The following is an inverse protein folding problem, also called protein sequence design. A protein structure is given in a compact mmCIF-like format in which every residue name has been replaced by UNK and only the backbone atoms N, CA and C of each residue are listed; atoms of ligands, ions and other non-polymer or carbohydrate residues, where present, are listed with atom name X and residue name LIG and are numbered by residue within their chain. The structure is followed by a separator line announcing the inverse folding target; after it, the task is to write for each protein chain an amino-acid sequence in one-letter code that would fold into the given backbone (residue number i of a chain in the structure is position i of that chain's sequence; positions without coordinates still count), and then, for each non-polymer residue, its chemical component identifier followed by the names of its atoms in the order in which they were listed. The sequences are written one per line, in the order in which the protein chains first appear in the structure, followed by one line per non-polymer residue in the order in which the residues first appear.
data_IF_658545618938
#
_entry.id   IF_658545618938
#
_cell.length_a   1.000
_cell.length_b   1.000
_cell.length_c   1.000
_cell.angle_alpha   90.00
_cell.angle_beta   90.00
_cell.angle_gamma   90.00
#
_symmetry.space_group_name_H-M   'P 1'
#
loop_
_entity.id
_entity.type
_entity.pdbx_description
1 polymer ?
#
# COMPACT_ATOMS: atom_id res chain seq x y z
N UNK A 1 -33.27 -18.28 16.42
CA UNK A 1 -33.03 -19.54 15.71
C UNK A 1 -33.49 -19.81 14.41
N UNK A 2 -34.47 -19.08 13.77
CA UNK A 2 -35.10 -18.63 12.46
C UNK A 2 -33.58 -18.62 11.17
N UNK A 3 -32.13 -17.71 11.41
CA UNK A 3 -31.25 -17.36 10.46
C UNK A 3 -30.27 -19.09 10.69
N UNK A 4 -30.72 -19.96 11.01
CA UNK A 4 -30.04 -21.37 10.77
C UNK A 4 -30.89 -22.26 9.51
N UNK A 5 -32.60 -21.80 9.35
CA UNK A 5 -32.56 -23.13 8.43
C UNK A 5 -33.14 -21.70 7.24
N UNK A 6 -33.41 -20.86 7.22
CA UNK A 6 -33.30 -19.96 6.01
C UNK A 6 -31.94 -20.51 5.28
N UNK A 7 -30.77 -20.61 5.50
CA UNK A 7 -29.57 -20.80 5.24
C UNK A 7 -28.89 -22.42 4.56
N UNK A 8 -30.17 -23.02 5.34
CA UNK A 8 -29.75 -24.66 4.67
C UNK A 8 -30.82 -24.73 3.24
N UNK A 9 -32.08 -24.33 3.65
CA UNK A 9 -32.87 -24.20 2.93
C UNK A 9 -32.08 -23.80 1.30
N UNK A 10 -31.49 -22.60 1.29
CA UNK A 10 -30.69 -21.58 0.14
C UNK A 10 -29.69 -22.66 -0.57
N UNK A 11 -29.02 -23.69 0.15
CA UNK A 11 -28.10 -24.46 0.16
C UNK A 11 -28.40 -25.71 -0.72
N UNK A 12 -29.77 -26.46 -0.11
CA UNK A 12 -30.25 -27.26 -0.69
C UNK A 12 -31.33 -27.11 -1.89
N UNK A 13 -31.46 -25.73 -2.29
CA UNK A 13 -32.40 -25.15 -3.98
C UNK A 13 -30.85 -25.07 -4.87
N UNK A 14 -29.86 -24.81 -4.16
CA UNK A 14 -28.49 -24.62 -5.31
C UNK A 14 -27.98 -25.92 -5.26
N UNK A 15 -28.05 -26.74 -4.78
CA UNK A 15 -27.47 -27.97 -4.87
C UNK A 15 -28.40 -28.99 -5.71
N UNK A 16 -29.69 -28.60 -6.08
CA UNK A 16 -30.93 -29.51 -6.67
C UNK A 16 -30.86 -28.46 -7.69
N UNK A 17 -31.17 -27.08 -7.53
CA UNK A 17 -30.34 -26.59 -8.96
C UNK A 17 -29.45 -26.79 -9.73
N UNK A 18 -28.10 -27.65 -9.07
CA UNK A 18 -26.93 -27.76 -9.90
C UNK A 18 -26.86 -29.33 -10.33
N UNK A 19 -28.39 -30.18 -9.65
CA UNK A 19 -28.34 -31.62 -10.05
C UNK A 19 -29.59 -31.54 -11.24
N UNK A 20 -30.19 -30.41 -11.27
CA UNK A 20 -31.00 -30.20 -12.27
C UNK A 20 -30.63 -30.12 -13.81
N UNK A 21 -29.27 -29.39 -13.94
CA UNK A 21 -28.76 -28.99 -14.77
C UNK A 21 -27.97 -29.88 -15.37
N UNK A 22 -27.42 -30.89 -14.30
CA UNK A 22 -26.82 -32.11 -14.80
C UNK A 22 -27.75 -33.12 -15.42
N UNK A 23 -28.71 -32.65 -16.16
CA UNK A 23 -29.63 -33.39 -17.25
C UNK A 23 -29.48 -33.90 -18.61
N UNK A 24 -28.46 -34.42 -18.72
CA UNK A 24 -28.89 -35.26 -20.19
C UNK A 24 -29.51 -34.48 -21.27
N UNK A 25 -28.79 -33.88 -22.37
CA UNK A 25 -28.78 -34.14 -24.15
C UNK A 25 -28.80 -34.79 -23.98
N UNK A 26 -29.22 -35.92 -24.95
CA UNK A 26 -29.31 -37.05 -25.59
C UNK A 26 -29.59 -36.80 -26.89
N UNK A 27 -28.60 -36.30 -28.17
CA UNK A 27 -29.02 -36.78 -29.60
C UNK A 27 -29.43 -38.00 -29.88
N UNK A 28 -30.37 -38.35 -30.99
CA UNK A 28 -30.67 -39.39 -31.53
C UNK A 28 -30.04 -40.51 -31.76
N UNK A 29 -28.75 -40.49 -31.87
CA UNK A 29 -27.98 -41.62 -32.83
C UNK A 29 -26.85 -41.70 -31.86
N UNK A 30 -26.96 -42.15 -30.86
CA UNK A 30 -26.24 -43.20 -29.87
C UNK A 30 -24.58 -42.63 -29.77
N UNK A 31 -24.18 -41.78 -30.10
CA UNK A 31 -23.10 -41.31 -29.76
C UNK A 31 -22.59 -40.58 -28.86
N UNK A 32 -21.82 -41.30 -28.06
CA UNK A 32 -21.32 -40.68 -26.74
C UNK A 32 -20.41 -39.08 -27.11
N UNK A 33 -20.76 -37.64 -27.72
CA UNK A 33 -19.58 -36.88 -27.55
C UNK A 33 -19.31 -36.12 -25.87
N UNK A 34 -17.76 -36.36 -25.39
CA UNK A 34 -17.52 -35.57 -24.38
C UNK A 34 -17.20 -34.32 -24.94
N UNK A 35 -18.14 -33.72 -24.70
CA UNK A 35 -17.95 -31.93 -24.78
C UNK A 35 -17.43 -31.64 -23.60
N UNK A 36 -16.02 -31.31 -23.17
CA UNK A 36 -14.86 -30.63 -22.22
C UNK A 36 -15.68 -29.59 -22.33
N UNK A 37 -17.41 -29.67 -20.88
CA UNK A 37 -17.63 -28.45 -20.81
C UNK A 37 -16.71 -27.76 -19.98
N UNK A 38 -15.98 -26.70 -20.62
CA UNK A 38 -14.72 -25.54 -20.33
C UNK A 38 -16.13 -25.01 -19.22
N UNK A 39 -15.27 -24.67 -18.01
CA UNK A 39 -16.21 -24.61 -16.54
C UNK A 39 -16.64 -23.07 -17.10
N UNK A 40 -17.98 -22.29 -16.88
CA UNK A 40 -18.32 -21.35 -17.50
C UNK A 40 -17.35 -19.87 -16.82
N UNK A 41 -16.58 -20.38 -15.74
CA UNK A 41 -15.71 -19.61 -15.23
C UNK A 41 -14.07 -19.29 -15.82
N UNK A 42 -14.27 -20.19 -16.73
CA UNK A 42 -12.91 -20.34 -17.87
C UNK A 42 -13.21 -19.76 -18.64
N UNK A 43 -14.25 -19.30 -18.76
CA UNK A 43 -15.05 -19.04 -20.10
C UNK A 43 -15.01 -17.58 -20.38
N UNK A 44 -15.89 -16.92 -18.80
CA UNK A 44 -15.77 -15.73 -18.57
C UNK A 44 -14.16 -14.50 -17.84
N UNK A 45 -13.57 -15.69 -17.67
CA UNK A 45 -12.33 -15.04 -17.29
C UNK A 45 -10.99 -16.76 -17.51
N UNK A 46 -10.33 -16.22 -18.55
CA UNK A 46 -9.33 -16.86 -19.26
C UNK A 46 -8.35 -16.29 -18.45
N UNK A 47 -7.68 -17.63 -18.24
CA UNK A 47 -6.11 -17.32 -17.37
C UNK A 47 -4.94 -16.87 -18.74
N UNK A 48 -4.84 -15.34 -18.56
CA UNK A 48 -4.07 -14.95 -19.44
C UNK A 48 -2.80 -14.78 -18.63
N UNK A 49 -1.61 -15.23 -19.31
CA UNK A 49 -0.22 -15.31 -19.19
C UNK A 49 0.73 -14.03 -18.57
N UNK A 50 0.78 -13.58 -17.17
CA UNK A 50 1.65 -12.86 -16.46
C UNK A 50 2.40 -11.78 -17.26
N UNK A 51 2.17 -10.60 -17.91
CA UNK A 51 3.52 -9.88 -19.23
C UNK A 51 5.04 -10.05 -18.23
N UNK A 52 5.54 -11.06 -18.40
CA UNK A 52 7.05 -10.72 -17.38
C UNK A 52 8.10 -9.90 -18.49
N UNK A 53 7.64 -9.75 -19.68
CA UNK A 53 8.93 -9.57 -20.66
C UNK A 53 8.58 -7.47 -20.25
N UNK A 54 7.67 -6.86 -19.74
CA UNK A 54 7.41 -5.49 -19.31
C UNK A 54 8.43 -5.10 -18.49
N UNK A 55 9.00 -5.79 -17.16
CA UNK A 55 9.95 -5.81 -16.54
C UNK A 55 11.41 -5.36 -17.02
N UNK A 56 12.36 -4.34 -16.90
CA UNK A 56 13.58 -4.39 -17.02
C UNK A 56 14.24 -5.68 -16.87
N UNK A 57 15.52 -6.26 -17.84
CA UNK A 57 15.50 -7.63 -17.66
C UNK A 57 16.22 -8.15 -16.50
N UNK A 58 16.92 -6.96 -15.56
CA UNK A 58 17.37 -6.94 -14.04
C UNK A 58 16.39 -7.36 -13.28
N UNK A 59 15.74 -6.54 -13.16
CA UNK A 59 14.59 -6.85 -12.55
C UNK A 59 13.38 -8.63 -12.99
N UNK A 60 13.58 -9.01 -14.03
CA UNK A 60 12.50 -10.23 -14.62
C UNK A 60 13.74 -10.98 -13.65
N UNK A 61 15.25 -10.93 -13.79
CA UNK A 61 16.30 -12.02 -13.01
C UNK A 61 15.95 -12.22 -11.80
N UNK A 62 15.97 -10.98 -11.03
CA UNK A 62 15.35 -11.13 -9.61
C UNK A 62 13.96 -11.54 -9.39
N UNK A 63 13.36 -10.98 -9.88
CA UNK A 63 11.91 -11.88 -9.78
C UNK A 63 12.04 -13.58 -10.32
N UNK A 64 12.50 -14.22 -10.74
CA UNK A 64 12.80 -15.45 -11.23
C UNK A 64 13.94 -15.89 -10.12
N UNK A 65 15.09 -15.39 -9.46
CA UNK A 65 15.58 -15.38 -8.15
C UNK A 65 15.09 -16.14 -6.87
N UNK A 66 13.80 -15.10 -6.71
CA UNK A 66 13.22 -14.61 -5.42
C UNK A 66 12.59 -16.30 -5.63
N UNK A 67 11.59 -16.18 -6.27
CA UNK A 67 10.36 -17.23 -7.37
C UNK A 67 11.27 -18.56 -6.69
N UNK A 68 12.33 -18.76 -7.33
CA UNK A 68 13.05 -20.03 -6.97
C UNK A 68 13.49 -20.26 -5.57
N UNK A 69 13.80 -19.38 -5.00
CA UNK A 69 14.67 -19.74 -3.44
C UNK A 69 13.28 -19.50 -2.46
N UNK A 70 12.08 -19.37 -2.65
CA UNK A 70 10.62 -19.48 -1.50
C UNK A 70 10.08 -20.74 -2.29
N UNK A 71 10.48 -21.19 -3.19
CA UNK A 71 9.29 -21.81 -4.09
C UNK A 71 7.68 -21.29 -4.55
N UNK A 72 7.83 -20.01 -5.19
CA UNK A 72 6.55 -19.27 -5.32
C UNK A 72 6.46 -19.23 -6.73
N UNK A 73 4.98 -18.76 -7.16
CA UNK A 73 4.77 -18.50 -8.25
C UNK A 73 5.78 -17.01 -9.00
N UNK A 74 6.29 -17.00 -9.80
CA UNK A 74 6.50 -15.40 -10.52
C UNK A 74 5.83 -14.29 -10.50
N UNK A 75 4.43 -14.97 -10.83
CA UNK A 75 3.55 -13.36 -10.90
C UNK A 75 3.74 -12.83 -9.04
N UNK A 76 3.10 -13.90 -8.57
CA UNK A 76 2.99 -13.34 -7.24
C UNK A 76 4.38 -12.67 -6.63
N UNK A 77 5.54 -12.59 -6.85
CA UNK A 77 6.50 -11.90 -6.32
C UNK A 77 6.90 -10.64 -7.63
N UNK A 78 6.48 -10.53 -8.92
CA UNK A 78 6.55 -9.94 -9.99
C UNK A 78 5.36 -8.87 -9.31
N UNK A 79 4.36 -9.07 -8.90
CA UNK A 79 3.09 -7.97 -8.69
C UNK A 79 3.60 -7.42 -7.23
N UNK A 80 3.86 -8.46 -6.13
CA UNK A 80 4.15 -7.84 -4.99
C UNK A 80 5.64 -6.58 -4.51
N UNK A 81 6.17 -6.30 -6.16
CA UNK A 81 7.20 -5.53 -6.36
C UNK A 81 6.77 -4.44 -6.57
N UNK A 82 6.00 -4.40 -7.52
CA UNK A 82 5.23 -3.22 -8.11
C UNK A 82 5.02 -1.61 -7.19
N UNK A 83 4.48 -2.68 -5.62
CA UNK A 83 4.18 -1.21 -5.02
C UNK A 83 5.56 -1.05 -4.52
N UNK A 84 6.20 -1.57 -4.08
CA UNK A 84 7.79 -1.04 -3.76
C UNK A 84 8.32 -0.29 -4.80
N UNK A 85 8.58 -0.81 -6.05
CA UNK A 85 9.05 0.29 -6.87
C UNK A 85 8.28 1.57 -6.83
N UNK A 86 6.92 1.49 -6.94
CA UNK A 86 5.69 2.55 -7.04
C UNK A 86 6.24 3.70 -5.62
N UNK A 87 6.70 3.09 -4.64
CA UNK A 87 7.10 3.96 -3.39
C UNK A 87 8.28 4.97 -3.69
N UNK A 88 9.35 3.94 -4.10
CA UNK A 88 10.77 4.18 -4.50
C UNK A 88 10.53 5.88 -5.71
N UNK A 89 9.72 5.63 -6.43
CA UNK A 89 9.02 7.04 -7.47
C UNK A 89 8.55 7.78 -6.27
N UNK A 90 7.55 7.31 -6.03
CA UNK A 90 6.86 8.32 -4.67
C UNK A 90 6.08 9.38 -5.71
N UNK A 91 5.60 10.49 -5.14
CA UNK A 91 4.65 11.44 -6.42
C UNK A 91 5.87 12.37 -6.95
N UNK A 92 7.00 11.94 -7.65
CA UNK A 92 8.00 12.09 -8.41
C UNK A 92 7.73 12.16 -9.97
N UNK A 93 6.51 11.66 -10.08
CA UNK A 93 6.09 11.22 -11.48
C UNK A 93 4.56 11.32 -11.64
N UNK A 94 4.35 11.91 -12.65
CA UNK A 94 2.71 11.42 -12.99
C UNK A 94 2.39 10.78 -14.03
N UNK A 95 1.61 10.18 -14.28
CA UNK A 95 1.65 9.96 -15.97
C UNK A 95 0.41 10.60 -16.85
N UNK A 96 0.60 10.91 -17.86
CA UNK A 96 -0.70 11.64 -18.33
C UNK A 96 -1.26 10.47 -19.68
N UNK A 97 -2.45 9.57 -19.39
CA UNK A 97 -3.22 9.19 -20.14
C UNK A 97 -3.75 9.59 -21.29
N UNK A 98 -4.25 11.09 -21.28
CA UNK A 98 -4.60 12.44 -21.82
C UNK A 98 -4.43 13.41 -21.61
N UNK A 99 -4.86 14.38 -22.50
CA UNK A 99 -4.60 15.67 -22.02
C UNK A 99 -5.18 16.31 -21.09
N UNK A 100 -4.34 16.98 -19.94
CA UNK A 100 -4.99 17.34 -18.49
C UNK A 100 -5.71 16.24 -17.89
N UNK A 101 -5.29 15.22 -17.94
CA UNK A 101 -5.53 13.87 -16.57
C UNK A 101 -3.51 13.58 -16.39
N UNK A 102 -3.37 13.70 -15.28
CA UNK A 102 -2.37 13.58 -14.43
C UNK A 102 -2.72 12.25 -13.40
N UNK A 103 -2.08 11.38 -13.78
CA UNK A 103 -2.13 9.89 -12.38
C UNK A 103 -1.07 9.83 -11.80
N UNK A 104 -0.73 9.64 -10.58
CA UNK A 104 0.20 9.10 -9.64
C UNK A 104 0.31 7.74 -9.86
N UNK A 105 1.90 7.11 -9.79
CA UNK A 105 2.43 6.71 -10.16
C UNK A 105 2.31 5.41 -8.49
N UNK A 106 1.15 5.92 -7.91
CA UNK A 106 1.07 5.24 -6.82
C UNK A 106 0.08 3.72 -6.73
N UNK A 107 0.64 2.58 -6.08
CA UNK A 107 0.22 1.59 -7.03
C UNK A 107 -0.19 0.48 -5.51
N UNK A 108 -1.80 0.52 -5.37
CA UNK A 108 -2.01 -0.16 -4.06
C UNK A 108 -2.24 -1.83 -4.53
N UNK A 109 -1.32 -2.67 -3.91
CA UNK A 109 -1.97 -3.88 -3.97
C UNK A 109 -1.98 -5.10 -2.58
N UNK A 110 -2.84 -5.39 -3.17
CA UNK A 110 -3.57 -6.67 -1.75
C UNK A 110 -2.88 -8.47 -2.19
N UNK A 111 -2.29 -9.18 -1.51
CA UNK A 111 -2.30 -10.49 -2.21
C UNK A 111 -2.98 -11.12 -1.31
N UNK A 112 -4.06 -11.64 -1.92
CA UNK A 112 -5.02 -12.61 -1.18
C UNK A 112 -4.36 -14.28 -1.48
N UNK A 113 -3.89 -14.60 -0.56
CA UNK A 113 -3.89 -16.31 -0.91
C UNK A 113 -3.89 -17.12 0.34
N UNK A 114 -4.67 -18.17 0.20
CA UNK A 114 -4.18 -19.47 1.36
C UNK A 114 -3.50 -19.05 2.63
N UNK A 115 -3.41 -19.70 3.93
CA UNK A 115 -2.28 -19.58 4.43
C UNK A 115 -1.14 -20.58 4.18
N UNK A 116 0.27 -20.12 4.40
CA UNK A 116 1.51 -21.41 4.33
C UNK A 116 1.82 -21.04 2.78
N UNK A 117 1.25 -20.40 2.15
CA UNK A 117 1.31 -20.40 0.59
C UNK A 117 3.03 -19.31 0.45
N UNK A 118 4.07 -18.85 1.43
CA UNK A 118 4.97 -18.39 1.36
C UNK A 118 4.73 -16.76 1.05
N UNK A 119 3.29 -16.15 1.45
CA UNK A 119 3.29 -14.77 1.55
C UNK A 119 4.06 -13.94 2.66
N UNK A 120 4.13 -14.14 3.78
CA UNK A 120 5.37 -13.66 4.28
C UNK A 120 6.63 -13.71 4.36
N UNK A 121 7.04 -14.63 4.37
CA UNK A 121 8.78 -15.09 3.23
C UNK A 121 8.84 -14.10 2.34
N UNK A 122 8.02 -14.01 1.34
CA UNK A 122 7.83 -12.95 -0.01
C UNK A 122 8.12 -11.58 0.56
N UNK A 123 7.09 -11.71 1.48
CA UNK A 123 7.03 -9.81 1.86
C UNK A 123 8.04 -9.51 3.06
N UNK A 124 8.59 -10.18 3.93
CA UNK A 124 10.17 -9.92 4.44
C UNK A 124 11.35 -10.06 3.82
N UNK A 125 12.03 -10.55 2.17
CA UNK A 125 12.30 -10.53 1.62
C UNK A 125 12.32 -9.22 0.85
N UNK A 126 11.27 -9.14 0.20
CA UNK A 126 11.14 -7.90 -0.52
C UNK A 126 11.33 -6.06 0.55
N UNK A 127 10.75 -6.45 1.73
CA UNK A 127 10.77 -5.42 2.44
C UNK A 127 11.88 -5.23 3.28
N UNK A 128 13.07 -6.06 3.01
CA UNK A 128 14.52 -6.05 4.02
C UNK A 128 14.81 -4.39 3.95
N UNK A 129 15.43 -4.13 2.29
CA UNK A 129 16.28 -3.20 1.65
C UNK A 129 15.49 -1.65 2.28
N UNK A 130 13.71 -1.51 1.95
CA UNK A 130 13.25 -0.66 3.29
C UNK A 130 13.53 -0.48 4.15
N UNK A 131 13.17 -1.52 5.15
CA UNK A 131 13.73 -1.19 6.53
C UNK A 131 14.95 -1.14 6.97
N UNK A 132 16.06 -1.50 5.87
CA UNK A 132 17.39 -1.02 6.20
C UNK A 132 17.23 0.39 5.96
N UNK A 133 16.91 1.23 5.05
CA UNK A 133 16.70 2.85 4.51
C UNK A 133 15.87 3.11 6.14
N UNK A 134 15.28 2.85 6.44
CA UNK A 134 14.14 3.39 7.26
C UNK A 134 15.43 3.51 8.81
N UNK A 135 15.80 2.62 8.91
CA UNK A 135 16.89 2.44 10.08
C UNK A 135 17.72 3.69 9.61
N UNK A 136 18.60 3.54 8.72
CA UNK A 136 19.91 4.52 8.44
C UNK A 136 19.15 5.65 8.25
N UNK A 137 17.97 6.05 8.31
CA UNK A 137 17.52 7.34 8.03
C UNK A 137 16.72 7.73 9.77
N UNK A 138 16.47 6.81 10.25
CA UNK A 138 16.02 7.60 11.91
C UNK A 138 17.75 7.17 12.54
N UNK A 139 18.61 6.88 12.37
CA UNK A 139 19.92 6.94 12.97
C UNK A 139 20.26 8.53 12.89
N UNK A 140 20.14 8.62 11.09
CA UNK A 140 20.40 10.08 10.69
C UNK A 140 20.09 11.10 11.29
N UNK A 141 18.72 11.13 11.58
CA UNK A 141 17.23 12.24 11.91
C UNK A 141 18.11 12.11 13.29
N UNK A 142 18.05 10.72 14.23
CA UNK A 142 18.74 11.39 15.78
C UNK A 142 20.20 11.95 15.99
N UNK A 143 20.75 11.89 15.19
CA UNK A 143 22.27 12.90 15.18
C UNK A 143 21.53 14.62 14.71
N UNK A 144 21.61 14.51 13.24
CA UNK A 144 20.98 15.65 13.29
C UNK A 144 19.91 16.52 14.28
N UNK A 145 18.75 15.78 15.24
CA UNK A 145 18.02 16.01 15.61
C UNK A 145 18.53 16.56 17.42
N UNK A 146 19.68 15.68 17.70
CA UNK A 146 20.40 16.22 18.69
C UNK A 146 21.43 17.43 18.49
N UNK A 147 22.39 17.44 17.70
CA UNK A 147 22.75 19.00 16.94
C UNK A 147 22.11 20.24 16.89
N UNK A 148 20.37 19.86 16.65
CA UNK A 148 19.48 20.89 16.20
C UNK A 148 19.65 21.53 18.12
N UNK A 149 19.58 20.13 19.15
CA UNK A 149 18.49 20.49 20.31
C UNK A 149 19.83 21.41 20.76
N UNK A 150 21.25 20.80 20.96
CA UNK A 150 22.63 21.43 21.31
C UNK A 150 23.07 22.45 21.21
N UNK A 151 22.28 22.98 19.34
CA UNK A 151 22.44 24.87 19.22
C UNK A 151 21.27 25.35 19.67
N UNK A 152 20.24 25.41 19.13
CA UNK A 152 19.22 25.42 20.67
C UNK A 152 19.21 25.87 21.65
N UNK A 153 20.16 25.23 22.48
CA UNK A 153 20.54 25.30 24.37
C UNK A 153 21.56 25.84 24.34
N UNK A 154 22.57 26.35 23.50
CA UNK A 154 24.02 26.55 23.83
C UNK A 154 23.83 28.00 23.57
N UNK A 155 22.30 28.60 22.77
CA UNK A 155 22.27 30.04 22.68
C UNK A 155 21.23 30.40 24.61
N UNK A 156 21.41 31.42 24.71
CA UNK A 156 20.61 31.03 26.50
C UNK A 156 19.78 32.49 26.02
N UNK A 157 19.63 33.46 25.63
CA UNK A 157 19.19 34.43 25.05
C UNK A 157 17.54 33.77 24.45
N UNK A 158 16.43 34.38 24.75
CA UNK A 158 15.64 33.79 24.28
C UNK A 158 15.03 34.69 22.84
N UNK A 159 15.18 35.92 22.68
CA UNK A 159 15.30 36.50 21.43
C UNK A 159 16.16 35.67 20.10
N UNK A 160 17.62 35.36 20.34
CA UNK A 160 18.05 34.67 19.96
C UNK A 160 17.97 33.50 19.50
N UNK A 161 17.12 32.74 20.22
CA UNK A 161 16.82 31.22 20.01
C UNK A 161 15.38 31.80 19.00
N UNK A 162 14.47 32.53 19.03
CA UNK A 162 13.45 32.62 18.30
C UNK A 162 14.41 33.36 16.52
N UNK A 163 15.32 33.78 16.43
CA UNK A 163 16.16 34.62 15.47
C UNK A 163 16.42 33.36 14.78
N UNK A 164 16.76 31.78 15.49
CA UNK A 164 17.75 31.29 15.08
C UNK A 164 16.81 30.02 14.26
N UNK A 165 15.42 30.03 14.86
CA UNK A 165 14.12 29.19 14.39
C UNK A 165 13.09 29.41 13.51
N UNK A 166 13.17 31.12 13.16
CA UNK A 166 12.72 31.57 12.56
C UNK A 166 13.39 32.22 11.55
N UNK A 167 13.62 32.11 10.03
CA UNK A 167 14.05 32.98 9.19
C UNK A 167 14.01 34.19 8.75
N UNK A 168 12.28 34.65 8.99
CA UNK A 168 11.46 35.94 8.99
C UNK A 168 12.10 36.93 9.25
N UNK A 169 13.07 37.28 10.52
CA UNK A 169 13.55 38.34 11.18
C UNK A 169 14.43 39.22 10.65
N UNK A 170 14.55 40.08 10.35
CA UNK A 170 15.03 40.56 9.03
C UNK A 170 16.30 41.06 9.67
N UNK A 171 17.18 40.76 8.84
CA UNK A 171 19.28 41.57 9.06
C UNK A 171 20.00 40.73 9.06
N UNK A 172 20.30 38.96 9.46
CA UNK A 172 20.99 37.89 10.03
C UNK A 172 20.49 36.66 9.19
N UNK A 173 21.08 36.48 7.76
CA UNK A 173 20.68 34.89 7.44
C UNK A 173 22.30 34.18 8.32
N UNK A 174 23.00 34.90 9.71
CA UNK A 174 23.97 33.99 10.13
C UNK A 174 24.04 33.13 10.87
N UNK A 175 23.36 32.55 11.57
CA UNK A 175 22.67 31.81 12.57
C UNK A 175 21.32 30.57 11.88
N UNK A 176 20.40 30.80 10.90
CA UNK A 176 19.35 29.87 11.35
C UNK A 176 19.85 28.51 11.50
N UNK A 177 18.88 27.78 12.43
CA UNK A 177 18.88 26.13 12.40
C UNK A 177 18.13 25.52 11.41
N UNK A 178 17.90 24.75 10.93
CA UNK A 178 16.81 24.33 9.78
C UNK A 178 16.67 23.16 10.99
N UNK A 179 15.19 23.01 10.94
CA UNK A 179 14.75 21.75 12.16
C UNK A 179 14.47 20.51 11.09
N UNK A 180 16.03 19.68 11.91
CA UNK A 180 15.76 18.18 10.73
C UNK A 180 14.21 17.86 10.20
N UNK A 181 14.09 16.93 9.29
CA UNK A 181 12.73 16.37 9.00
C UNK A 181 13.01 15.08 9.19
N UNK A 182 11.60 14.25 9.41
CA UNK A 182 12.08 12.56 9.30
C UNK A 182 11.86 11.94 7.98
N UNK A 183 12.75 11.74 7.45
CA UNK A 183 12.25 10.66 6.43
C UNK A 183 11.56 9.56 6.63
N UNK A 184 10.75 8.98 5.98
CA UNK A 184 9.10 8.05 6.04
C UNK A 184 9.55 6.82 4.72
N UNK A 185 10.54 5.74 4.62
CA UNK A 185 10.50 4.88 3.67
C UNK A 185 8.81 3.95 3.70
N UNK A 186 8.95 3.90 4.97
CA UNK A 186 7.34 2.98 4.86
C UNK A 186 6.31 3.46 6.49
N UNK A 187 5.38 3.35 6.42
CA UNK A 187 4.51 3.17 7.73
C UNK A 187 3.29 2.06 7.65
N UNK A 188 3.43 1.84 8.89
CA UNK A 188 2.70 0.67 9.48
C UNK A 188 1.27 1.25 10.05
N UNK A 189 1.54 1.14 11.56
CA UNK A 189 0.60 1.75 12.03
C UNK A 189 0.57 3.33 12.21
N UNK A 190 -0.68 3.73 11.73
CA UNK A 190 -0.80 5.61 11.42
C UNK A 190 -2.27 5.93 11.41
N UNK A 191 -2.22 7.20 12.29
CA UNK A 191 -3.79 7.31 12.04
C UNK A 191 -3.84 8.41 10.69
N UNK A 192 -5.04 9.39 10.01
CA UNK A 192 -4.96 9.81 8.97
C UNK A 192 -4.02 11.30 9.50
N UNK A 193 -4.28 11.73 10.99
CA UNK A 193 -4.02 13.12 11.21
C UNK A 193 -2.05 12.40 11.25
N UNK A 194 -1.59 11.44 11.15
CA UNK A 194 -0.26 11.12 11.59
C UNK A 194 0.44 11.19 10.43
N UNK A 195 -0.12 10.60 9.11
CA UNK A 195 0.43 11.07 7.87
C UNK A 195 0.37 12.32 7.58
N UNK A 196 -0.69 12.92 7.89
CA UNK A 196 -0.35 14.38 7.47
C UNK A 196 0.96 15.04 7.55
N UNK A 197 1.66 14.75 9.24
CA UNK A 197 2.87 15.08 9.45
C UNK A 197 3.96 14.65 8.33
N UNK A 198 4.13 12.74 7.71
CA UNK A 198 4.50 12.44 7.34
C UNK A 198 4.72 13.18 5.85
N UNK A 199 3.68 13.22 5.42
CA UNK A 199 3.74 13.93 3.94
C UNK A 199 4.29 15.53 4.29
N UNK A 200 4.39 16.74 5.18
CA UNK A 200 4.42 17.55 5.89
C UNK A 200 6.46 17.29 5.33
N UNK A 201 6.67 16.05 6.13
CA UNK A 201 8.24 15.80 6.41
C UNK A 201 8.76 15.56 5.10
N UNK A 202 8.01 14.43 4.25
CA UNK A 202 8.64 14.08 3.00
C UNK A 202 7.27 13.93 1.76
N UNK A 203 7.32 15.16 0.90
CA UNK A 203 6.24 15.08 0.38
C UNK A 203 6.44 14.04 -1.47
N UNK A 204 6.95 13.39 -1.20
CA UNK A 204 7.33 11.94 -2.18
C UNK A 204 6.23 11.00 -1.64
N UNK A 205 5.88 10.70 -0.21
CA UNK A 205 5.01 9.97 0.45
C UNK A 205 5.55 9.11 0.98
N UNK A 206 4.91 7.51 0.85
CA UNK A 206 5.40 6.74 2.03
C UNK A 206 5.07 5.30 1.74
N UNK A 207 5.49 4.44 1.44
CA UNK A 207 4.73 3.28 1.13
C UNK A 207 4.13 2.54 2.29
N UNK A 208 2.64 2.07 2.32
CA UNK A 208 1.96 1.55 3.49
C UNK A 208 2.27 0.09 3.59
N UNK A 209 2.87 -0.05 4.18
CA UNK A 209 3.53 -1.75 4.49
C UNK A 209 2.31 -2.35 5.52
N UNK A 210 1.47 -3.63 4.99
CA UNK A 210 0.23 -4.20 6.11
C UNK A 210 0.28 -5.42 5.90
N UNK A 211 0.63 -6.48 6.56
CA UNK A 211 0.72 -7.91 6.56
C UNK A 211 -0.50 -8.32 6.62
N UNK A 212 -1.57 -7.75 7.56
CA UNK A 212 -2.69 -7.97 7.11
C UNK A 212 -3.79 -6.98 6.80
N UNK A 213 -4.58 -7.12 5.97
CA UNK A 213 -5.44 -6.09 5.88
C UNK A 213 -6.72 -5.92 6.69
N UNK A 214 -6.79 -6.93 7.20
CA UNK A 214 -7.96 -6.89 8.35
C UNK A 214 -7.39 -5.82 9.34
N UNK A 215 -6.68 -5.69 9.83
CA UNK A 215 -6.02 -4.37 10.80
C UNK A 215 -6.03 -3.20 10.38
N UNK A 216 -6.06 -3.05 8.88
CA UNK A 216 -6.24 -1.46 7.98
C UNK A 216 -7.63 -0.94 7.81
N UNK A 217 -8.07 -2.21 7.48
CA UNK A 217 -10.00 -1.80 7.70
C UNK A 217 -10.36 -1.93 8.92
N UNK A 218 -10.56 -2.48 9.96
CA UNK A 218 -11.04 -2.34 11.37
C UNK A 218 -10.54 -1.49 12.13
N UNK A 219 -8.95 -0.57 11.87
CA UNK A 219 -8.71 0.21 12.50
C UNK A 219 -9.14 1.71 11.60
N UNK A 220 -10.23 1.99 10.52
CA UNK A 220 -10.89 2.96 10.56
C UNK A 220 -11.57 3.75 11.39
N UNK A 221 -11.66 4.71 11.73
CA UNK A 221 -12.47 5.43 12.91
C UNK A 221 -12.71 4.54 14.02
N UNK A 222 -11.49 3.83 14.52
CA UNK A 222 -11.83 2.98 15.48
C UNK A 222 -11.79 4.01 16.82
N UNK A 223 -11.30 5.15 16.86
CA UNK A 223 -11.03 6.11 17.63
C UNK A 223 -11.72 7.85 17.91
N UNK A 224 -12.68 7.51 17.19
CA UNK A 224 -13.31 8.57 17.07
C UNK A 224 -15.08 8.06 17.31
N UNK A 225 -15.27 8.54 18.87
CA UNK A 225 -16.89 8.12 19.00
C UNK A 225 -18.16 8.65 18.20
N UNK A 226 -17.91 9.84 17.20
CA UNK A 226 -19.05 10.15 16.22
C UNK A 226 -18.61 9.30 14.87
N UNK A 227 -19.39 9.56 14.04
CA UNK A 227 -19.18 9.08 12.17
C UNK A 227 -17.75 10.11 12.06
N UNK A 228 -16.64 9.06 12.03
CA UNK A 228 -15.55 9.40 11.36
C UNK A 228 -15.18 9.74 9.91
N UNK A 229 -14.12 10.49 9.44
CA UNK A 229 -13.94 11.24 7.98
C UNK A 229 -12.88 10.13 7.83
N UNK A 230 -12.16 9.17 8.59
CA UNK A 230 -11.09 8.30 7.84
C UNK A 230 -11.26 7.31 6.66
N UNK A 231 -12.61 7.08 6.29
CA UNK A 231 -12.27 6.43 5.29
C UNK A 231 -12.88 7.14 3.56
N UNK A 232 -12.87 8.54 3.94
CA UNK A 232 -12.92 9.63 2.91
C UNK A 232 -11.85 10.23 2.54
N UNK A 233 -10.53 10.14 3.92
CA UNK A 233 -9.18 10.40 3.67
C UNK A 233 -9.01 9.34 3.00
N UNK A 234 -8.86 8.24 3.40
CA UNK A 234 -8.72 7.19 2.47
C UNK A 234 -8.25 7.17 1.38
N UNK A 235 -9.60 7.04 0.28
CA UNK A 235 -10.17 7.25 -0.35
C UNK A 235 -9.87 8.60 -1.07
N UNK A 236 -9.34 9.68 -1.01
CA UNK A 236 -8.49 10.50 -1.12
C UNK A 236 -7.15 10.38 -1.54
N UNK A 237 -6.36 9.79 -0.43
CA UNK A 237 -5.12 9.27 -0.66
C UNK A 237 -5.05 8.00 -1.54
N UNK A 238 -6.15 7.28 -2.35
CA UNK A 238 -6.07 6.24 -3.31
C UNK A 238 -5.84 6.78 -4.43
N UNK A 239 -5.98 8.06 -4.98
CA UNK A 239 -6.44 9.19 -5.87
C UNK A 239 -4.51 9.81 -5.66
N UNK A 240 -3.58 9.71 -4.55
CA UNK A 240 -2.93 11.04 -4.23
C UNK A 240 -3.13 12.74 -4.57
N UNK A 241 -4.80 12.55 -4.02
CA UNK A 241 -5.64 13.60 -4.36
C UNK A 241 -4.61 15.00 -2.96
N UNK A 242 -4.60 16.01 -2.91
CA UNK A 242 -4.28 17.21 -2.18
C UNK A 242 -4.67 17.12 -1.21
N UNK A 243 -4.38 17.63 -0.19
CA UNK A 243 -4.67 17.26 1.10
C UNK A 243 -4.90 18.68 1.64
N UNK A 244 -6.00 19.98 1.79
CA UNK A 244 -6.07 21.16 2.60
C UNK A 244 -6.09 20.96 4.33
N UNK A 245 -5.32 20.86 4.97
CA UNK A 245 -5.71 21.09 6.09
C UNK A 245 -5.12 22.24 7.10
N UNK A 246 -6.82 23.16 7.35
CA UNK A 246 -6.52 24.38 8.16
C UNK A 246 -6.18 24.32 9.84
N UNK A 247 -7.41 23.07 9.99
CA UNK A 247 -7.39 22.99 11.73
C UNK A 247 -5.90 22.21 12.24
N UNK A 248 -4.75 22.64 12.16
CA UNK A 248 -3.67 21.66 13.18
C UNK A 248 -3.95 22.02 14.74
N UNK A 249 -4.30 20.97 15.55
CA UNK A 249 -3.59 21.18 16.87
C UNK A 249 -2.12 20.80 17.30
N UNK A 250 -1.59 21.62 16.63
CA UNK A 250 -0.04 21.25 17.37
C UNK A 250 0.30 21.04 18.46
N UNK A 251 0.56 19.82 18.55
CA UNK A 251 1.45 19.55 20.05
C UNK A 251 2.30 20.09 20.28
#
# INVERSE_FOLDING_TARGET
MENSEYRKQDKQDLQDKEKTISKKTVNADGGQVEVDEVSIDERLMPVIPFPHHVFPKQLQKFIREVSKSIHINTEMVASAVLPIISSAIGNSVRVSPKADWLEPVFIWLIIIELTGRGKSPLLKILSKHIKQLQSLSEKKFSEEMNTYNERIKSNKNKKEKDEIINPNIDGCQSGYVKKPKRKHYFVQSFTIESLTNVFDDDPRGSMVYRDELAGLILSLNQYKKSAGDDRQHMLELWDAGEWKIDRKKRK
#
